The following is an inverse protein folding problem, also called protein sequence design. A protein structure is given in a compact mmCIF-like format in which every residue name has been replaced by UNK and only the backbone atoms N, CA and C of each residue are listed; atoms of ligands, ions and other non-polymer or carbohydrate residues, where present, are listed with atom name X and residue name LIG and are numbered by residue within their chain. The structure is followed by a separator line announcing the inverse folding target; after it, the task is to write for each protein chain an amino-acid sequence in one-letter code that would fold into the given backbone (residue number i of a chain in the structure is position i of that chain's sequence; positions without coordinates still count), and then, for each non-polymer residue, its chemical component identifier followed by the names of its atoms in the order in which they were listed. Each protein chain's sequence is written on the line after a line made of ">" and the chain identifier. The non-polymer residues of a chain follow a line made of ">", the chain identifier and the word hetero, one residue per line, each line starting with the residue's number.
data_IF_049831864731
#
_entry.id   IF_049831864731
#
_cell.length_a   1.000
_cell.length_b   1.000
_cell.length_c   1.000
_cell.angle_alpha   90.00
_cell.angle_beta   90.00
_cell.angle_gamma   90.00
#
_symmetry.space_group_name_H-M   'P 1'
#
loop_
_entity.id
_entity.type
_entity.pdbx_description
1 polymer ?
#
# COMPACT_ATOMS: atom_id res chain seq x y z
N UNK A 1 1.68 23.93 -26.56
CA UNK A 1 2.57 22.98 -26.07
C UNK A 1 2.33 22.67 -24.66
N UNK A 2 2.40 21.64 -23.84
CA UNK A 2 1.33 21.42 -23.02
C UNK A 2 2.47 21.41 -21.85
N UNK A 3 2.32 22.30 -20.87
CA UNK A 3 2.68 23.10 -19.89
C UNK A 3 2.60 22.39 -18.65
N UNK A 4 3.61 21.39 -18.58
CA UNK A 4 4.07 20.50 -17.81
C UNK A 4 4.49 20.79 -15.85
N UNK A 5 4.88 22.25 -16.42
CA UNK A 5 5.16 22.97 -14.98
C UNK A 5 3.92 23.51 -14.04
N UNK A 6 3.01 24.23 -14.81
CA UNK A 6 1.72 24.65 -14.58
C UNK A 6 1.01 23.80 -13.16
N UNK A 7 0.88 24.54 -12.06
CA UNK A 7 0.19 24.16 -11.09
C UNK A 7 -1.13 23.28 -11.16
N UNK A 8 -2.22 24.22 -12.26
CA UNK A 8 -3.09 23.89 -12.99
C UNK A 8 -2.77 22.17 -13.50
N UNK A 9 -2.21 22.09 -14.34
CA UNK A 9 -1.80 20.74 -15.06
C UNK A 9 -1.62 19.72 -13.65
N UNK A 10 -1.36 19.53 -13.03
CA UNK A 10 -1.24 18.68 -11.86
C UNK A 10 -2.18 18.48 -11.36
N UNK A 11 -2.98 19.92 -10.95
CA UNK A 11 -4.43 20.12 -10.45
C UNK A 11 -5.16 18.85 -10.97
N UNK A 12 -5.57 18.99 -12.67
CA UNK A 12 -6.15 18.60 -13.57
C UNK A 12 -5.67 17.12 -13.70
N UNK A 13 -4.44 16.24 -13.46
CA UNK A 13 -4.22 15.19 -13.40
C UNK A 13 -4.17 14.56 -12.58
N UNK A 14 -4.39 15.45 -10.90
CA UNK A 14 -4.31 14.74 -9.76
C UNK A 14 -5.75 14.66 -9.54
N UNK A 15 -6.66 15.48 -10.27
CA UNK A 15 -8.11 15.37 -10.56
C UNK A 15 -8.53 14.10 -11.02
N UNK A 16 -7.87 14.08 -12.57
CA UNK A 16 -8.55 13.04 -13.32
C UNK A 16 -7.96 11.55 -12.56
N UNK A 17 -7.01 11.36 -11.34
CA UNK A 17 -6.74 10.34 -11.24
C UNK A 17 -7.87 9.81 -10.10
N UNK A 18 -8.16 10.64 -9.07
CA UNK A 18 -8.89 10.79 -8.13
C UNK A 18 -10.23 10.24 -8.77
N UNK A 19 -10.20 11.20 -9.83
CA UNK A 19 -12.40 10.70 -10.56
C UNK A 19 -12.15 9.24 -11.51
N UNK A 20 -10.96 8.72 -11.76
CA UNK A 20 -10.66 7.21 -12.23
C UNK A 20 -10.99 6.46 -11.29
N UNK A 21 -10.15 6.75 -10.17
CA UNK A 21 -10.23 5.79 -8.81
C UNK A 21 -12.00 5.62 -8.05
N UNK A 22 -12.72 7.00 -8.35
CA UNK A 22 -14.28 7.02 -7.65
C UNK A 22 -15.11 6.31 -8.84
N UNK A 23 -14.73 5.99 -9.92
CA UNK A 23 -15.52 5.58 -11.05
C UNK A 23 -15.06 4.14 -10.65
N UNK A 24 -13.53 3.68 -11.20
CA UNK A 24 -13.47 2.15 -10.58
C UNK A 24 -14.17 1.41 -9.09
N UNK A 25 -14.07 2.43 -8.47
CA UNK A 25 -14.63 1.59 -7.05
C UNK A 25 -16.28 1.93 -7.62
N UNK A 26 -16.54 2.66 -7.74
CA UNK A 26 -18.45 2.93 -7.80
C UNK A 26 -19.22 1.91 -9.03
N UNK A 27 -18.29 1.43 -10.12
CA UNK A 27 -18.04 0.18 -11.03
C UNK A 27 -18.00 -1.17 -10.14
N UNK A 28 -16.98 -1.17 -9.27
CA UNK A 28 -17.20 -2.62 -8.35
C UNK A 28 -18.16 -2.49 -7.44
N UNK A 29 -18.29 -1.40 -7.04
CA UNK A 29 -20.00 -1.90 -6.06
C UNK A 29 -20.88 -2.13 -6.70
N UNK A 30 -21.26 -1.37 -8.16
CA UNK A 30 -22.45 -1.66 -8.67
C UNK A 30 -22.53 -3.20 -9.36
N UNK A 31 -21.28 -3.75 -9.68
CA UNK A 31 -21.25 -5.39 -10.09
C UNK A 31 -20.94 -6.05 -8.72
N UNK A 32 -20.67 -5.55 -7.58
CA UNK A 32 -20.92 -6.41 -6.68
C UNK A 32 -22.23 -6.72 -5.85
N UNK A 33 -23.03 -5.34 -6.35
CA UNK A 33 -24.42 -5.37 -5.98
C UNK A 33 -25.30 -6.21 -6.59
N UNK A 34 -25.14 -6.25 -8.19
CA UNK A 34 -25.33 -6.83 -9.32
C UNK A 34 -25.22 -8.39 -9.53
N UNK A 35 -23.76 -9.08 -8.86
CA UNK A 35 -23.67 -10.18 -9.13
C UNK A 35 -23.85 -10.67 -7.98
N UNK A 36 -23.11 -10.51 -6.95
CA UNK A 36 -22.55 -10.88 -5.88
C UNK A 36 -20.77 -11.14 -5.96
N UNK A 37 -20.25 -10.40 -4.40
CA UNK A 37 -19.15 -10.74 -4.17
C UNK A 37 -18.40 -12.14 -4.79
N UNK A 38 -19.08 -12.95 -4.42
CA UNK A 38 -19.16 -14.54 -4.16
C UNK A 38 -19.03 -14.94 -5.51
N UNK A 39 -20.06 -14.80 -6.60
CA UNK A 39 -20.21 -14.82 -7.81
C UNK A 39 -19.00 -14.15 -8.65
N UNK A 40 -18.55 -13.41 -7.93
CA UNK A 40 -17.74 -11.74 -8.76
C UNK A 40 -16.24 -12.71 -8.65
N UNK A 41 -16.12 -13.55 -7.14
CA UNK A 41 -14.76 -14.30 -7.12
C UNK A 41 -14.58 -15.38 -8.31
N UNK A 42 -15.90 -16.35 -7.86
CA UNK A 42 -16.15 -17.52 -8.56
C UNK A 42 -15.89 -17.31 -9.90
N UNK A 43 -16.50 -16.28 -10.82
CA UNK A 43 -16.80 -16.28 -11.64
C UNK A 43 -15.60 -15.40 -12.51
N UNK A 44 -14.50 -15.20 -11.62
CA UNK A 44 -13.26 -14.62 -12.55
C UNK A 44 -12.77 -15.72 -13.52
N UNK A 45 -12.94 -15.20 -14.18
CA UNK A 45 -12.66 -15.83 -16.01
C UNK A 45 -11.11 -16.51 -15.87
N UNK A 46 -10.97 -17.75 -16.32
CA UNK A 46 -10.29 -18.16 -15.94
C UNK A 46 -8.61 -17.97 -17.02
N UNK A 47 -8.08 -16.66 -16.69
CA UNK A 47 -7.21 -15.74 -16.85
C UNK A 47 -6.23 -16.91 -15.54
N UNK A 48 -5.30 -17.58 -15.83
CA UNK A 48 -4.48 -18.65 -15.72
C UNK A 48 -3.31 -17.13 -14.86
N UNK A 49 -3.67 -17.01 -13.91
CA UNK A 49 -2.51 -16.01 -13.58
C UNK A 49 -0.83 -16.57 -13.43
N UNK A 50 -0.20 -16.35 -14.30
CA UNK A 50 1.42 -16.38 -14.50
C UNK A 50 2.20 -16.55 -12.81
N UNK A 51 2.38 -17.47 -12.81
CA UNK A 51 3.16 -17.88 -11.38
C UNK A 51 4.66 -16.88 -11.04
N UNK A 52 4.75 -15.88 -12.64
CA UNK A 52 5.52 -14.90 -11.84
C UNK A 52 4.98 -13.80 -11.18
N UNK A 53 3.64 -13.40 -11.67
CA UNK A 53 3.20 -12.13 -11.13
C UNK A 53 2.85 -12.40 -9.31
N UNK A 54 2.50 -13.88 -9.42
CA UNK A 54 2.16 -14.21 -7.96
C UNK A 54 3.62 -14.33 -7.34
N UNK A 55 4.26 -14.74 -7.53
CA UNK A 55 6.16 -13.84 -6.92
C UNK A 55 6.52 -12.07 -7.23
N UNK A 56 6.22 -11.67 -7.70
CA UNK A 56 5.93 -10.34 -8.25
C UNK A 56 5.34 -9.75 -7.20
N UNK A 57 4.36 -10.15 -6.84
CA UNK A 57 3.48 -9.82 -5.40
C UNK A 57 3.68 -10.44 -3.99
N UNK A 58 4.32 -11.48 -4.10
CA UNK A 58 4.95 -11.96 -2.98
C UNK A 58 6.01 -10.84 -2.08
N UNK A 59 6.56 -10.65 -3.16
CA UNK A 59 7.95 -10.08 -2.94
C UNK A 59 7.64 -8.82 -1.86
N UNK A 60 7.09 -7.76 -2.26
CA UNK A 60 6.34 -6.56 -1.47
C UNK A 60 5.87 -6.81 -0.35
N UNK A 61 5.29 -8.13 -0.42
CA UNK A 61 4.32 -8.34 0.73
C UNK A 61 5.59 -9.10 2.03
N UNK A 62 6.32 -9.66 1.53
CA UNK A 62 7.30 -10.36 2.23
C UNK A 62 8.19 -9.86 2.87
N UNK A 63 8.59 -8.21 2.07
CA UNK A 63 9.31 -6.98 2.87
C UNK A 63 8.44 -6.67 3.94
N UNK A 64 7.19 -6.10 3.67
CA UNK A 64 6.37 -5.66 4.27
C UNK A 64 6.60 -6.25 5.95
N UNK A 65 6.13 -7.53 5.64
CA UNK A 65 6.01 -8.50 7.19
C UNK A 65 7.50 -7.91 7.79
N UNK A 66 8.97 -8.48 6.92
CA UNK A 66 10.06 -7.93 7.79
C UNK A 66 10.23 -7.06 8.40
N UNK A 67 9.67 -5.68 7.79
CA UNK A 67 9.89 -4.95 8.20
C UNK A 67 9.29 -4.85 9.49
N UNK A 68 7.71 -5.62 9.62
CA UNK A 68 6.66 -5.27 10.74
C UNK A 68 7.66 -6.26 11.94
N UNK A 69 8.15 -7.18 11.55
CA UNK A 69 9.04 -7.93 12.72
C UNK A 69 10.24 -7.40 13.47
N UNK A 70 10.86 -6.74 12.53
CA UNK A 70 11.87 -6.24 13.08
C UNK A 70 11.11 -5.19 13.87
N UNK A 71 10.31 -3.99 13.62
CA UNK A 71 9.63 -2.98 14.56
C UNK A 71 9.35 -3.43 15.66
N UNK A 72 8.73 -5.08 15.64
CA UNK A 72 8.17 -5.99 17.03
C UNK A 72 9.14 -5.95 17.49
N UNK A 73 10.15 -6.52 17.32
CA UNK A 73 11.30 -6.77 17.93
C UNK A 73 11.77 -5.70 18.70
N UNK A 74 11.66 -4.51 18.34
CA UNK A 74 12.79 -3.37 18.76
C UNK A 74 11.69 -2.99 19.61
N UNK A 75 10.20 -2.47 19.55
CA UNK A 75 9.06 -2.52 20.11
C UNK A 75 9.39 -3.58 21.98
N UNK A 76 9.15 -4.48 21.75
CA UNK A 76 9.75 -5.48 22.76
C UNK A 76 10.71 -5.08 23.64
N UNK A 77 11.93 -4.63 22.47
CA UNK A 77 13.36 -4.99 23.64
C UNK A 77 13.05 -3.18 24.73
N UNK A 78 12.64 -2.33 23.61
CA UNK A 78 12.31 -1.24 24.65
C UNK A 78 11.00 -1.28 25.62
N UNK A 79 10.34 -2.01 25.40
CA UNK A 79 9.36 -2.13 26.67
C UNK A 79 9.65 -2.80 27.67
N UNK A 80 10.42 -3.87 27.54
CA UNK A 80 11.52 -5.08 28.63
C UNK A 80 12.03 -4.00 29.45
N UNK A 81 12.83 -3.24 28.77
CA UNK A 81 14.00 -1.77 29.22
C UNK A 81 13.28 -0.82 29.82
N UNK A 82 12.02 -0.73 30.05
CA UNK A 82 11.24 0.27 31.18
C UNK A 82 11.06 1.49 29.78
N UNK A 83 11.37 1.49 28.90
CA UNK A 83 11.49 2.91 28.06
C UNK A 83 10.56 3.28 27.32
N UNK A 84 9.79 4.54 27.61
CA UNK A 84 8.95 4.50 26.57
C UNK A 84 8.63 5.12 25.46
N UNK A 85 7.57 4.55 25.18
CA UNK A 85 7.52 5.29 23.28
C UNK A 85 8.10 6.01 22.63
N UNK A 86 8.22 7.22 23.42
CA UNK A 86 9.22 7.89 23.26
C UNK A 86 10.22 8.15 22.99
N UNK A 87 11.00 7.20 23.78
CA UNK A 87 12.62 7.14 23.16
C UNK A 87 12.53 5.65 21.84
N UNK A 88 12.08 5.42 21.62
CA UNK A 88 11.74 4.46 20.50
C UNK A 88 11.60 4.96 19.71
N UNK A 89 10.60 6.42 19.71
CA UNK A 89 10.51 7.23 18.26
C UNK A 89 11.73 7.95 17.99
N UNK A 90 12.22 8.52 18.75
CA UNK A 90 13.79 9.17 18.85
C UNK A 90 14.89 8.11 18.42
N UNK A 91 14.98 7.06 18.81
CA UNK A 91 15.97 5.79 18.13
C UNK A 91 15.61 5.57 16.94
N UNK A 92 14.72 5.58 16.31
CA UNK A 92 14.17 5.42 14.76
C UNK A 92 14.35 6.52 14.28
N UNK A 93 14.33 7.56 14.48
CA UNK A 93 14.44 8.86 13.75
C UNK A 93 15.85 9.69 14.31
N UNK A 94 16.66 9.28 15.01
CA UNK A 94 17.93 9.59 15.71
C UNK A 94 18.98 8.89 14.08
N UNK A 95 18.97 9.91 13.31
CA UNK A 95 19.86 9.48 11.78
C UNK A 95 21.60 8.87 12.75
N UNK A 96 21.52 7.65 12.10
CA UNK A 96 23.12 7.23 12.13
C UNK A 96 23.90 8.11 11.53
N UNK A 97 24.22 9.26 11.37
CA UNK A 97 25.19 10.18 10.76
C UNK A 97 26.62 9.73 11.30
N UNK A 98 26.89 8.19 10.89
CA UNK A 98 28.43 7.81 11.24
C UNK A 98 28.22 6.90 9.73
N UNK A 99 28.40 7.18 8.32
CA UNK A 99 29.60 6.60 7.66
C UNK A 99 29.65 7.51 6.33
#
# INVERSE_FOLDING_TARGET
>A
MIDFDSPDFFAYAIFGLILNFVFSIAFGLYLSKNIGVEEMMLSKGDRVQPWWLALSLAFPYAKMVITLYRVAILQFYFLDQGKSHKEYWIYLTSTDDRH
#
